data_IF_031526233539
#
_entry.id   IF_031526233539
#
_cell.length_a   1.000
_cell.length_b   1.000
_cell.length_c   1.000
_cell.angle_alpha   90.00
_cell.angle_beta   90.00
_cell.angle_gamma   90.00
#
_symmetry.space_group_name_H-M   'P 1'
#
loop_
_entity.id
_entity.type
_entity.pdbx_description
1 polymer ?
#
# COMPACT_ATOMS: atom_id res chain seq x y z
N UNK A 1 -9.43 5.02 11.59
CA UNK A 1 -10.02 5.53 10.43
C UNK A 1 -9.59 4.62 9.17
N UNK A 2 -10.20 4.56 7.84
CA UNK A 2 -10.18 3.55 6.91
C UNK A 2 -8.22 2.75 6.61
N UNK A 3 -7.48 3.63 7.47
CA UNK A 3 -6.48 3.03 7.13
C UNK A 3 -5.86 1.98 8.74
N UNK A 4 -6.16 2.56 9.25
CA UNK A 4 -6.27 1.78 10.78
C UNK A 4 -7.30 0.63 10.53
N UNK A 5 -8.17 0.16 9.92
CA UNK A 5 -9.54 -0.64 9.41
C UNK A 5 -8.63 -1.43 8.53
N UNK A 6 -8.03 -1.25 7.64
CA UNK A 6 -7.45 -1.95 6.82
C UNK A 6 -6.26 -2.42 7.04
N UNK A 7 -5.32 -1.52 8.09
CA UNK A 7 -3.58 -2.64 8.78
C UNK A 7 -4.58 -3.48 10.15
N UNK A 8 -5.75 -3.16 10.19
CA UNK A 8 -6.30 -4.38 11.16
C UNK A 8 -6.92 -5.97 10.42
N UNK A 9 -7.50 -5.24 9.29
CA UNK A 9 -7.62 -6.67 8.51
C UNK A 9 -6.82 -7.56 7.74
N UNK A 10 -5.50 -6.09 7.46
CA UNK A 10 -4.83 -7.27 6.52
C UNK A 10 -3.72 -8.28 6.61
N UNK A 11 -3.90 -8.62 7.59
CA UNK A 11 -2.91 -9.88 7.76
C UNK A 11 -4.34 -11.17 7.07
N UNK A 12 -5.39 -10.99 7.47
CA UNK A 12 -6.61 -11.92 6.85
C UNK A 12 -6.37 -11.97 5.63
N UNK A 13 -6.86 -10.47 5.16
CA UNK A 13 -6.96 -9.92 3.46
C UNK A 13 -5.94 -10.25 2.58
N UNK A 14 -4.17 -10.11 3.11
CA UNK A 14 -3.72 -10.43 2.05
C UNK A 14 -3.56 -11.85 1.65
N UNK A 15 -4.34 -12.84 2.23
CA UNK A 15 -4.82 -13.87 1.49
C UNK A 15 -5.60 -14.56 0.40
N UNK A 16 -6.23 -13.57 0.19
CA UNK A 16 -7.49 -13.48 -0.58
C UNK A 16 -7.03 -13.15 -1.60
N UNK A 17 -7.47 -14.00 -2.88
CA UNK A 17 -7.49 -14.25 -3.99
C UNK A 17 -8.41 -13.62 -4.96
N UNK A 18 -9.53 -13.24 -4.42
CA UNK A 18 -11.10 -12.52 -4.44
C UNK A 18 -11.11 -11.39 -3.64
N UNK A 19 -12.21 -10.16 -4.24
CA UNK A 19 -12.70 -9.35 -3.34
C UNK A 19 -13.68 -9.11 -4.24
N UNK A 20 -15.12 -8.94 -2.89
CA UNK A 20 -16.25 -8.44 -3.60
C UNK A 20 -16.35 -7.11 -3.17
N UNK A 21 -16.40 -6.19 -4.37
CA UNK A 21 -16.30 -4.46 -4.08
C UNK A 21 -17.98 -4.13 -4.20
N UNK A 22 -18.64 -3.84 -2.52
CA UNK A 22 -19.66 -3.90 -2.14
C UNK A 22 -19.98 -1.95 -2.21
N UNK A 23 -18.87 -1.28 -1.93
CA UNK A 23 -19.07 0.41 -1.62
C UNK A 23 -17.78 0.81 -2.19
N UNK A 24 -17.41 2.02 -2.26
CA UNK A 24 -16.45 3.11 -2.57
C UNK A 24 -15.30 2.81 -1.27
N UNK A 25 -15.50 2.43 -0.36
CA UNK A 25 -14.58 2.37 0.88
C UNK A 25 -13.49 0.85 0.37
N UNK A 26 -14.37 -0.03 0.45
CA UNK A 26 -13.71 -1.11 -0.57
C UNK A 26 -12.96 -0.86 -1.32
N UNK A 27 -13.01 0.21 -2.05
CA UNK A 27 -12.13 1.05 -3.25
C UNK A 27 -10.68 0.98 -2.83
N UNK A 28 -10.89 2.16 -1.38
CA UNK A 28 -10.02 2.93 -0.26
C UNK A 28 -9.02 1.58 0.42
N UNK A 29 -9.81 0.33 0.70
CA UNK A 29 -9.25 -0.33 1.30
C UNK A 29 -8.47 -1.44 0.85
N UNK A 30 -9.01 -1.50 -0.73
CA UNK A 30 -8.01 -2.53 -1.38
C UNK A 30 -6.82 -1.75 -2.00
N UNK A 31 -6.77 -0.83 -2.15
CA UNK A 31 -5.75 0.43 -2.42
C UNK A 31 -4.57 0.36 -1.23
N UNK A 32 -5.17 0.37 0.13
CA UNK A 32 -3.95 0.40 0.98
C UNK A 32 -3.87 -0.84 1.70
N UNK A 33 -4.24 -2.06 0.98
CA UNK A 33 -3.83 -3.46 1.42
C UNK A 33 -2.76 -3.71 0.50
N UNK A 34 -2.83 -3.46 -1.13
CA UNK A 34 -1.82 -3.42 -2.25
C UNK A 34 -0.33 -2.96 -1.57
N UNK A 35 -0.64 -0.97 -1.39
CA UNK A 35 0.09 -0.66 -0.76
C UNK A 35 0.82 -1.02 0.34
N UNK A 36 0.64 -1.27 1.50
CA UNK A 36 1.22 -2.38 2.90
C UNK A 36 2.08 -3.05 2.50
N UNK A 37 1.31 -4.14 1.48
CA UNK A 37 2.45 -4.67 0.83
C UNK A 37 4.05 -4.48 -0.24
N UNK A 38 3.47 -3.44 -0.68
CA UNK A 38 5.03 -2.56 -1.51
C UNK A 38 5.65 -1.75 0.04
N UNK A 39 5.17 -1.55 1.35
CA UNK A 39 5.94 -0.79 2.03
C UNK A 39 6.79 -2.12 2.85
N UNK A 40 6.06 -2.95 3.36
CA UNK A 40 6.97 -4.41 3.62
C UNK A 40 7.97 -4.75 2.89
N UNK A 41 8.09 -4.78 1.62
CA UNK A 41 8.55 -5.09 0.19
C UNK A 41 9.91 -4.19 0.66
N UNK A 42 9.81 -2.73 0.79
CA UNK A 42 11.40 -1.99 1.26
C UNK A 42 11.43 -2.40 2.60
N UNK A 43 10.67 -2.34 3.62
CA UNK A 43 10.78 -2.18 4.95
C UNK A 43 11.73 -3.55 5.03
N UNK A 44 11.41 -4.54 4.31
CA UNK A 44 12.35 -5.66 4.87
C UNK A 44 13.85 -5.53 4.64
N UNK A 45 14.18 -4.88 3.98
CA UNK A 45 15.79 -3.94 3.83
C UNK A 45 16.27 -3.07 4.62
N UNK A 46 15.46 -2.92 5.22
CA UNK A 46 15.76 -1.68 6.06
C UNK A 46 16.19 -2.25 8.17
N UNK A 47 17.01 -1.66 8.24
CA UNK A 47 17.99 -2.06 9.93
C UNK A 47 17.48 -1.64 10.90
N UNK A 48 16.98 -0.36 10.54
CA UNK A 48 16.12 0.67 12.02
C UNK A 48 15.06 1.00 11.42
N UNK A 49 13.92 1.94 12.31
CA UNK A 49 12.94 2.53 12.19
C UNK A 49 13.16 4.10 11.23
N UNK A 50 14.19 4.74 11.54
CA UNK A 50 14.72 6.14 10.50
C UNK A 50 14.82 5.59 9.37
N UNK A 51 15.81 4.65 9.13
CA UNK A 51 15.77 4.48 7.60
C UNK A 51 14.49 3.91 6.97
N UNK A 52 13.84 3.29 7.83
CA UNK A 52 12.03 2.74 7.56
C UNK A 52 11.23 4.01 7.33
N UNK A 53 11.64 4.93 7.86
CA UNK A 53 10.88 6.11 7.74
C UNK A 53 11.16 6.92 6.45
N UNK A 54 12.27 6.99 6.08
CA UNK A 54 12.86 7.28 4.84
C UNK A 54 12.61 6.77 3.72
N UNK A 55 12.91 5.72 3.83
CA UNK A 55 12.32 4.56 2.59
C UNK A 55 11.17 4.88 1.98
N UNK A 56 10.03 5.32 3.53
CA UNK A 56 8.51 5.40 3.22
C UNK A 56 8.11 6.27 2.81
N UNK A 57 8.50 7.64 3.13
CA UNK A 57 8.41 8.99 2.35
C UNK A 57 9.00 8.75 0.90
N UNK A 58 10.10 8.36 0.42
CA UNK A 58 10.54 7.88 -0.91
C UNK A 58 9.77 6.84 -1.42
N UNK A 59 8.94 6.16 -1.02
CA UNK A 59 8.04 5.31 -1.64
C UNK A 59 6.89 6.11 -2.33
N UNK A 60 6.32 6.68 -1.21
CA UNK A 60 5.18 7.58 -0.86
C UNK A 60 5.51 8.50 -2.37
N UNK A 61 6.46 9.39 -2.80
CA UNK A 61 6.39 10.13 -3.57
C UNK A 61 7.05 9.52 -4.78
N UNK A 62 7.16 7.97 -4.93
CA UNK A 62 7.57 7.54 -6.50
C UNK A 62 6.08 7.24 -6.90
N UNK A 63 6.14 6.99 -8.69
CA UNK A 63 5.42 7.16 -9.45
C UNK A 63 4.75 5.69 -9.29
N UNK A 64 3.58 5.49 -9.28
CA UNK A 64 2.40 4.71 -9.19
C UNK A 64 0.95 4.78 -9.97
N UNK A 65 0.98 3.87 -11.09
CA UNK A 65 0.16 4.23 -12.06
C UNK A 65 -1.25 4.20 -10.95
N UNK A 66 -2.03 4.83 -12.04
CA UNK A 66 -3.54 5.50 -11.34
C UNK A 66 -4.72 4.63 -13.00
N UNK A 67 -5.82 4.47 -11.77
CA UNK A 67 -6.62 3.99 -12.97
C UNK A 67 -6.84 4.49 -13.90
N UNK A 68 -6.85 3.80 -14.74
CA UNK A 68 -6.57 4.24 -16.32
C UNK A 68 -5.31 4.15 -16.94
N UNK A 69 -4.85 4.30 -16.41
CA UNK A 69 -2.85 3.97 -16.99
C UNK A 69 -2.61 2.40 -16.93
N UNK A 70 -2.08 2.30 -17.97
CA UNK A 70 -2.02 0.68 -18.18
C UNK A 70 -1.46 0.03 -17.48
N UNK A 71 -0.13 0.47 -16.11
CA UNK A 71 0.01 -0.22 -15.34
C UNK A 71 -0.94 -0.43 -13.99
N UNK A 72 -1.93 0.58 -13.97
CA UNK A 72 -2.97 -0.06 -12.41
C UNK A 72 -3.01 -1.47 -12.70
N UNK A 73 -3.43 -2.20 -11.83
CA UNK A 73 -3.59 -3.52 -11.80
C UNK A 73 -5.12 -4.04 -11.75
N UNK A 74 -5.53 -2.88 -11.20
CA UNK A 74 -7.17 -3.34 -10.98
C UNK A 74 -8.40 -2.36 -11.89
N UNK A 75 -7.71 -1.63 -12.99
CA UNK A 75 -8.44 -0.82 -14.00
C UNK A 75 -10.00 -1.44 -14.30
N UNK A 76 -10.32 -2.95 -14.48
CA UNK A 76 -11.67 -4.20 -14.13
C UNK A 76 -12.62 -3.23 -12.86
N UNK A 77 -12.30 -2.48 -11.96
CA UNK A 77 -12.53 -2.39 -11.21
C UNK A 77 -12.68 -0.65 -10.95
N UNK A 78 -11.68 0.04 -10.99
CA UNK A 78 -11.36 1.14 -10.36
C UNK A 78 -11.87 2.10 -11.71
N UNK A 79 -12.90 3.33 -11.49
CA UNK A 79 -13.25 4.54 -12.80
C UNK A 79 -11.70 4.98 -12.84
N UNK A 80 -11.52 5.35 -14.61
CA UNK A 80 -10.81 6.38 -14.77
C UNK A 80 -11.15 7.94 -14.20
N UNK A 81 -10.07 8.66 -14.42
CA UNK A 81 -10.29 9.90 -14.34
C UNK A 81 -11.22 10.83 -15.65
N UNK A 82 -12.39 11.34 -15.07
CA UNK A 82 -12.87 12.05 -16.47
C UNK A 82 -11.93 13.20 -16.74
N UNK A 83 -11.28 13.83 -16.29
CA UNK A 83 -10.87 15.04 -16.78
C UNK A 83 -9.00 14.72 -16.28
N UNK A 84 -7.80 15.51 -17.06
CA UNK A 84 -6.66 15.95 -16.03
C UNK A 84 -6.41 16.40 -15.12
N UNK A 85 -7.52 17.55 -14.21
CA UNK A 85 -7.95 18.24 -13.38
C UNK A 85 -8.43 16.77 -12.22
N UNK A 86 -9.07 16.07 -12.31
CA UNK A 86 -9.65 14.85 -11.55
C UNK A 86 -8.19 14.28 -11.55
N UNK A 87 -8.02 13.37 -12.77
CA UNK A 87 -6.41 12.96 -12.60
C UNK A 87 -5.74 13.12 -11.67
N UNK A 88 -5.11 14.72 -11.49
CA UNK A 88 -4.13 15.20 -10.49
C UNK A 88 -4.70 15.12 -9.33
N UNK A 89 -6.24 15.87 -9.17
CA UNK A 89 -6.41 15.33 -7.73
C UNK A 89 -6.38 13.76 -7.17
N UNK A 90 -6.29 13.34 -7.72
CA UNK A 90 -6.91 11.71 -7.64
C UNK A 90 -5.15 11.16 -7.34
N UNK A 91 -3.98 11.50 -7.83
CA UNK A 91 -2.96 11.22 -7.92
C UNK A 91 -1.90 12.32 -6.63
N UNK A 92 -2.59 13.29 -6.34
CA UNK A 92 -2.32 13.88 -4.86
C UNK A 92 -2.80 13.14 -3.73
N UNK A 93 -4.32 12.57 -3.43
CA UNK A 93 -5.26 11.76 -2.94
C UNK A 93 -4.26 10.94 -2.52
N UNK A 94 -3.93 10.03 -3.39
CA UNK A 94 -3.43 8.86 -3.38
C UNK A 94 -1.96 9.15 -2.72
N UNK A 95 -1.57 9.99 -2.98
CA UNK A 95 -0.25 10.12 -2.67
C UNK A 95 -0.05 10.08 -1.25
N UNK A 96 -0.92 11.43 -1.03
CA UNK A 96 -1.27 11.61 0.56
C UNK A 96 -1.40 10.87 1.62
N UNK A 97 -2.59 9.59 0.86
CA UNK A 97 -2.50 8.28 1.66
C UNK A 97 -1.44 6.90 1.45
N UNK A 98 -0.46 7.31 0.47
CA UNK A 98 0.30 6.63 0.78
C UNK A 98 1.39 7.13 2.05
N UNK A 99 1.63 8.26 2.22
CA UNK A 99 2.57 8.54 3.28
C UNK A 99 1.95 8.36 4.32
N UNK A 100 0.57 8.54 4.64
CA UNK A 100 0.18 8.08 5.66
C UNK A 100 0.12 6.63 6.44
N UNK A 101 -0.18 6.32 5.41
CA UNK A 101 0.06 4.59 5.51
C UNK A 101 1.42 3.85 5.60
N UNK A 102 2.38 4.86 4.87
CA UNK A 102 3.94 3.97 5.40
C UNK A 102 4.48 4.72 6.51
N UNK A 103 4.10 5.64 7.40
CA UNK A 103 4.75 5.92 8.68
C UNK A 103 3.81 4.80 9.49
N UNK A 104 2.32 4.74 9.63
CA UNK A 104 1.82 3.95 10.75
C UNK A 104 2.21 2.63 10.03
N UNK A 105 2.70 1.76 8.98
CA UNK A 105 2.98 0.56 8.47
C UNK A 105 4.58 0.50 9.63
N UNK A 106 5.50 1.89 8.81
CA UNK A 106 6.77 1.68 9.86
C UNK A 106 6.67 1.38 11.14
N UNK A 107 5.99 2.12 11.83
CA UNK A 107 5.33 1.96 13.24
C UNK A 107 5.36 0.83 13.89
N UNK A 108 4.60 0.04 13.11
CA UNK A 108 3.59 -1.74 13.78
C UNK A 108 5.22 -2.09 13.05
N UNK A 109 5.92 -2.12 11.83
CA UNK A 109 7.07 -3.05 11.99
C UNK A 109 8.33 -2.40 13.20
N UNK A 110 8.36 -1.24 13.28
CA UNK A 110 9.54 -1.06 14.57
C UNK A 110 8.91 -0.85 15.80
N UNK A 111 7.86 -1.95 15.97
CA UNK A 111 7.39 -1.65 17.15
C UNK A 111 8.04 -2.17 18.44
N UNK A 112 9.07 -2.97 18.50
CA UNK A 112 9.84 -3.38 18.87
C UNK A 112 10.64 -2.86 19.66
N UNK A 113 10.69 -2.70 21.12
CA UNK A 113 12.18 -2.41 22.39
C UNK A 113 13.34 -1.92 21.55
N UNK A 114 13.54 -3.31 20.72
CA UNK A 114 15.05 -3.48 20.06
C UNK A 114 15.36 -2.81 18.68
N UNK A 115 14.31 -2.09 18.68
CA UNK A 115 14.71 -1.12 17.32
C UNK A 115 14.81 -1.77 15.94
N UNK A 116 14.50 -3.69 15.85
CA UNK A 116 14.48 -3.94 15.09
C UNK A 116 13.25 -4.53 14.01
N UNK A 117 13.12 -5.02 12.69
CA UNK A 117 11.99 -4.67 12.17
C UNK A 117 11.35 -6.05 12.74
N UNK A 118 10.01 -6.52 12.48
CA UNK A 118 8.94 -7.75 13.53
C UNK A 118 8.86 -8.63 12.05
N UNK A 119 9.64 -9.44 12.46
CA UNK A 119 9.42 -10.77 11.60
C UNK A 119 7.61 -10.84 11.04
N UNK A 120 6.91 -10.99 12.05
CA UNK A 120 5.32 -11.16 12.25
C UNK A 120 4.99 -9.91 10.88
N UNK A 121 5.34 -8.68 10.40
CA UNK A 121 5.13 -8.06 9.56
C UNK A 121 5.50 -8.64 8.11
N UNK A 122 6.78 -8.47 8.42
CA UNK A 122 7.88 -9.17 7.18
C UNK A 122 7.45 -10.40 6.42
N UNK A 123 7.32 -11.43 7.14
CA UNK A 123 6.43 -12.39 6.61
C UNK A 123 5.52 -12.69 5.65
N UNK A 124 4.65 -11.30 5.91
CA UNK A 124 3.91 -11.04 4.47
C UNK A 124 4.65 -10.44 3.24
N UNK A 125 5.92 -9.94 3.40
CA UNK A 125 5.94 -8.88 2.08
C UNK A 125 6.27 -9.71 0.59
N UNK A 126 5.88 -11.43 0.81
CA UNK A 126 6.05 -11.77 -0.47
C UNK A 126 4.56 -12.30 -0.54
N UNK A 127 3.60 -12.13 -0.08
CA UNK A 127 2.50 -12.20 -0.28
C UNK A 127 1.68 -11.37 -1.15
N UNK A 128 0.34 -11.92 -2.19
CA UNK A 128 -0.36 -11.15 -3.16
C UNK A 128 -1.40 -10.96 -2.83
N UNK A 129 -1.94 -9.73 -2.38
CA UNK A 129 -3.29 -9.48 -2.36
C UNK A 129 -4.06 -9.72 -3.60
N UNK A 130 -5.27 -10.17 -3.94
CA UNK A 130 -5.71 -10.35 -4.92
C UNK A 130 -5.23 -11.28 -6.55
N UNK A 131 -4.14 -11.57 -5.99
CA UNK A 131 -2.17 -12.12 -7.22
C UNK A 131 -2.20 -10.69 -7.82
N UNK A 132 -2.39 -9.54 -7.42
CA UNK A 132 -1.78 -7.80 -7.96
C UNK A 132 -0.88 -7.21 -7.07
N UNK A 133 -0.48 -6.68 -7.66
CA UNK A 133 0.86 -5.44 -7.22
C UNK A 133 1.11 -4.05 -7.64
N UNK A 134 1.13 -3.44 -6.74
CA UNK A 134 1.31 -1.90 -7.35
C UNK A 134 2.27 -1.24 -7.90
N UNK A 135 3.37 -2.56 -8.15
CA UNK A 135 5.19 -2.17 -8.27
C UNK A 135 4.68 -3.36 -9.34
N UNK A 136 5.35 -3.28 -10.71
CA UNK A 136 5.34 -3.71 -11.71
C UNK A 136 6.31 -5.51 -11.34
N UNK A 137 6.88 -6.39 -12.15
CA UNK A 137 7.57 -6.97 -12.05
C UNK A 137 9.02 -6.40 -11.70
N UNK A 138 9.50 -6.77 -10.45
CA UNK A 138 11.02 -6.58 -10.21
C UNK A 138 11.81 -5.04 -9.99
N UNK A 139 10.46 -4.43 -9.91
CA UNK A 139 10.48 -3.00 -8.99
C UNK A 139 10.48 -3.07 -7.08
#
# INVERSE_FOLDING_TARGET
>A
DIIDETLYYFKANVFFRTYEVKSEVDRVLIYITLYVTECLKKLQRCSNKNQGLQEMYTLAISRFDIPGEAGFPLNAVYARPNSSTEAELMRQYLQQLRQEVGIRVCERVFSGEDGKPNKWWLCFAKKKFMDKSLSGPGQ
#
